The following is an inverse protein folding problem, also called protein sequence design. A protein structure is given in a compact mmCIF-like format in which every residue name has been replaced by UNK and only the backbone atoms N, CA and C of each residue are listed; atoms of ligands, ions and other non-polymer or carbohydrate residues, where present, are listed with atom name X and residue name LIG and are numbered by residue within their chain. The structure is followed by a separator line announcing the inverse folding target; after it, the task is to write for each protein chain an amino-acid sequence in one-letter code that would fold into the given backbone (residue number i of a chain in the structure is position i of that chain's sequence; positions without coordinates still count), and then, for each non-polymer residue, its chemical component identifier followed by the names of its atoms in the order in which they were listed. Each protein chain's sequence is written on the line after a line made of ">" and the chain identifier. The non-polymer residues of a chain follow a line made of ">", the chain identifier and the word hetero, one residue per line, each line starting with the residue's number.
data_IF_111149295534
#
_entry.id   IF_111149295534
#
_cell.length_a   1.000
_cell.length_b   1.000
_cell.length_c   1.000
_cell.angle_alpha   90.00
_cell.angle_beta   90.00
_cell.angle_gamma   90.00
#
_symmetry.space_group_name_H-M   'P 1'
#
loop_
_entity.id
_entity.type
_entity.pdbx_description
1 polymer ?
#
# COMPACT_ATOMS: atom_id res chain seq x y z
N UNK A 1 -3.44 43.45 8.33
CA UNK A 1 -3.85 41.88 8.36
C UNK A 1 -4.29 42.12 6.80
N UNK A 2 -3.54 41.55 5.61
CA UNK A 2 -3.89 41.70 4.35
C UNK A 2 -5.29 41.32 4.39
N UNK A 3 -6.01 41.70 3.65
CA UNK A 3 -7.65 41.56 3.54
C UNK A 3 -8.07 40.12 2.96
N UNK A 4 -6.88 39.22 2.63
CA UNK A 4 -7.33 37.77 1.68
C UNK A 4 -6.73 37.09 2.49
N UNK A 5 -5.63 37.10 3.47
CA UNK A 5 -4.58 36.28 4.30
C UNK A 5 -5.47 35.75 5.66
N UNK A 6 -6.09 34.80 5.81
CA UNK A 6 -6.23 34.27 7.45
C UNK A 6 -5.42 33.87 8.04
N UNK A 7 -4.45 33.80 7.48
CA UNK A 7 -3.28 33.67 8.83
C UNK A 7 -2.33 32.74 8.26
N UNK A 8 -0.88 32.53 9.52
CA UNK A 8 -0.13 32.05 8.45
C UNK A 8 0.31 30.35 9.24
N UNK A 9 1.01 29.69 8.32
CA UNK A 9 1.29 28.33 8.90
C UNK A 9 3.18 28.21 8.44
N UNK A 10 3.45 27.30 9.14
CA UNK A 10 4.88 27.14 9.25
C UNK A 10 5.50 26.40 9.07
N UNK A 11 6.39 25.98 7.82
CA UNK A 11 6.84 24.22 7.48
C UNK A 11 7.78 23.87 8.92
N UNK A 12 7.96 22.22 8.57
CA UNK A 12 9.07 21.51 9.40
C UNK A 12 10.17 22.47 9.08
N UNK A 13 10.54 23.04 8.32
CA UNK A 13 12.02 23.89 8.36
C UNK A 13 12.05 25.07 8.46
N UNK A 14 11.02 25.92 9.04
CA UNK A 14 11.20 26.82 9.43
C UNK A 14 10.20 27.88 9.05
N UNK A 15 9.90 27.74 7.51
CA UNK A 15 9.98 28.88 5.85
C UNK A 15 7.80 28.90 6.76
N UNK A 16 8.18 30.38 6.86
CA UNK A 16 6.64 30.91 6.81
C UNK A 16 5.65 31.06 5.79
N UNK A 17 4.20 30.56 5.67
CA UNK A 17 3.42 31.08 4.47
C UNK A 17 2.04 31.30 4.97
N UNK A 18 1.29 32.27 4.21
CA UNK A 18 0.19 32.49 4.28
C UNK A 18 -0.78 31.41 3.82
N UNK A 19 -2.19 31.48 4.51
CA UNK A 19 -3.23 30.97 4.12
C UNK A 19 -4.09 32.03 3.76
N UNK A 20 -4.74 31.68 2.47
CA UNK A 20 -5.43 32.71 2.28
C UNK A 20 -7.06 31.74 2.09
N UNK A 21 -8.02 33.35 1.50
CA UNK A 21 -9.11 33.33 1.51
C UNK A 21 -9.88 32.06 0.80
N UNK A 22 -10.70 31.55 0.61
CA UNK A 22 -11.69 30.95 -0.38
C UNK A 22 -11.43 31.32 -1.77
N UNK A 23 -11.67 32.85 -2.04
CA UNK A 23 -12.16 33.57 -2.93
C UNK A 23 -10.64 33.36 -3.82
N UNK A 24 -9.15 33.77 -2.85
CA UNK A 24 -7.95 33.59 -3.56
C UNK A 24 -7.48 31.93 -4.54
N UNK A 25 -8.30 31.08 -3.28
CA UNK A 25 -7.70 29.96 -3.45
C UNK A 25 -8.46 28.95 -4.92
N UNK A 26 -9.37 30.08 -5.57
CA UNK A 26 -9.86 29.38 -6.49
C UNK A 26 -9.03 29.86 -8.05
N UNK A 27 -7.91 31.08 -7.77
CA UNK A 27 -6.73 31.39 -8.30
C UNK A 27 -5.91 30.52 -8.66
N UNK A 28 -5.76 29.27 -7.81
CA UNK A 28 -4.25 28.66 -7.49
C UNK A 28 -4.46 27.88 -8.96
N UNK A 29 -3.46 27.49 -9.70
CA UNK A 29 -3.21 27.02 -10.89
C UNK A 29 -3.79 25.21 -10.74
N UNK A 30 -4.08 24.90 -9.34
CA UNK A 30 -4.28 23.42 -8.55
C UNK A 30 -5.46 23.56 -8.31
N UNK A 31 -6.49 24.48 -8.20
CA UNK A 31 -7.66 24.62 -8.49
C UNK A 31 -8.65 24.19 -9.79
N UNK A 32 -9.78 23.12 -9.13
CA UNK A 32 -10.76 22.13 -10.21
C UNK A 32 -9.40 21.44 -11.17
N UNK A 33 -8.09 21.10 -10.72
CA UNK A 33 -7.38 20.52 -11.55
C UNK A 33 -7.19 18.30 -10.83
N UNK A 34 -7.45 17.81 -11.31
CA UNK A 34 -6.89 16.48 -10.82
C UNK A 34 -5.37 16.20 -10.22
N UNK A 35 -4.65 16.57 -9.28
CA UNK A 35 -3.75 16.39 -8.97
C UNK A 35 -2.83 15.25 -9.03
N UNK A 36 -2.06 14.60 -9.83
CA UNK A 36 -1.16 13.04 -8.92
C UNK A 36 -0.27 13.39 -7.98
N UNK A 37 -0.70 13.11 -7.09
CA UNK A 37 0.43 12.73 -6.01
C UNK A 37 0.36 11.14 -5.41
N UNK A 38 1.39 11.25 -4.39
CA UNK A 38 1.72 9.64 -3.44
C UNK A 38 0.81 10.06 -2.39
N UNK A 39 0.67 8.23 -2.17
CA UNK A 39 -0.25 8.37 -0.86
C UNK A 39 0.56 8.99 0.64
N UNK A 40 1.75 8.62 0.81
CA UNK A 40 2.74 9.09 1.72
C UNK A 40 2.56 10.79 2.45
N UNK A 41 2.44 11.91 1.24
CA UNK A 41 2.37 13.25 0.85
C UNK A 41 0.92 13.46 1.95
N UNK A 42 -0.47 12.83 1.15
CA UNK A 42 -1.49 12.82 1.75
C UNK A 42 -1.28 12.87 3.25
N UNK A 43 -1.13 11.85 3.75
CA UNK A 43 -0.46 11.49 5.22
C UNK A 43 0.07 12.70 6.17
N UNK A 44 1.02 13.19 5.68
CA UNK A 44 1.95 13.86 6.11
C UNK A 44 1.48 15.78 6.37
N UNK A 45 0.40 16.04 5.01
CA UNK A 45 -0.29 17.20 5.06
C UNK A 45 -1.80 17.32 5.82
N UNK A 46 -2.39 16.19 5.67
CA UNK A 46 -3.45 15.74 6.34
C UNK A 46 -3.93 16.90 7.78
N UNK A 47 -3.02 16.67 8.66
CA UNK A 47 -3.26 17.39 10.16
C UNK A 47 -3.41 18.99 9.78
N UNK A 48 -2.57 19.67 8.87
CA UNK A 48 -2.81 21.13 8.38
C UNK A 48 -3.74 21.19 8.06
N UNK A 49 -4.13 20.52 7.07
CA UNK A 49 -4.95 20.51 5.93
C UNK A 49 -6.74 20.63 7.00
N UNK A 50 -6.42 19.46 7.74
CA UNK A 50 -7.88 19.24 8.83
C UNK A 50 -7.90 20.76 9.44
N UNK A 51 -6.38 21.43 9.90
CA UNK A 51 -6.91 22.31 10.49
C UNK A 51 -7.11 23.67 10.11
N UNK A 52 -6.94 23.43 8.62
CA UNK A 52 -7.49 25.25 8.30
C UNK A 52 -8.54 25.16 7.30
N UNK A 53 -9.10 23.80 7.15
CA UNK A 53 -10.59 23.24 6.89
C UNK A 53 -11.85 23.66 7.89
N UNK A 54 -11.39 23.94 9.48
CA UNK A 54 -12.24 24.26 10.29
C UNK A 54 -12.16 25.40 10.37
N UNK A 55 -11.39 26.39 9.86
CA UNK A 55 -11.85 27.37 9.70
C UNK A 55 -12.68 28.18 8.54
N UNK A 56 -13.72 28.25 8.80
CA UNK A 56 -14.91 28.85 8.26
C UNK A 56 -14.72 30.26 7.04
N UNK A 57 -13.24 30.91 6.95
CA UNK A 57 -13.34 32.17 6.19
C UNK A 57 -12.49 30.64 4.67
N UNK A 58 -11.69 30.07 5.10
CA UNK A 58 -10.96 28.76 3.97
C UNK A 58 -11.97 28.39 3.44
N UNK A 59 -13.37 27.71 3.75
CA UNK A 59 -14.28 27.03 3.21
C UNK A 59 -15.49 27.87 2.26
N UNK A 60 -15.29 27.29 0.85
CA UNK A 60 -16.56 28.09 0.19
C UNK A 60 -17.79 27.20 0.16
N UNK A 61 -18.65 27.65 0.55
CA UNK A 61 -20.39 27.47 0.98
C UNK A 61 -19.95 25.91 2.11
N UNK A 62 -21.17 25.20 1.71
CA UNK A 62 -21.63 23.94 2.22
C UNK A 62 -20.45 22.69 2.18
N UNK A 63 -19.72 22.42 0.39
CA UNK A 63 -19.47 21.46 0.25
C UNK A 63 -17.62 21.41 0.12
N UNK A 64 -17.07 21.84 1.01
CA UNK A 64 -15.20 22.18 1.10
C UNK A 64 -14.53 20.38 1.66
N UNK A 65 -14.75 19.95 0.52
CA UNK A 65 -13.78 18.68 0.42
C UNK A 65 -12.45 19.28 0.05
N UNK A 66 -12.25 20.28 0.08
CA UNK A 66 -10.56 20.86 -0.06
C UNK A 66 -9.66 20.30 0.62
N UNK A 67 -8.58 19.63 -0.47
CA UNK A 67 -7.34 19.18 0.37
C UNK A 67 -6.44 20.64 0.41
N UNK A 68 -6.02 20.89 1.24
CA UNK A 68 -4.55 21.58 1.40
C UNK A 68 -3.13 20.87 1.55
N UNK A 69 -2.11 21.43 0.10
CA UNK A 69 -1.08 20.68 0.28
C UNK A 69 -0.13 22.17 0.43
N UNK A 70 0.06 22.38 1.93
CA UNK A 70 0.66 23.35 2.26
C UNK A 70 -0.31 24.58 2.33
N UNK A 71 -0.30 25.68 1.21
CA UNK A 71 -1.21 26.19 0.97
C UNK A 71 -1.78 25.91 -0.74
N UNK A 72 -1.49 25.19 -0.96
CA UNK A 72 -2.18 24.78 -2.64
C UNK A 72 -3.50 24.27 -1.86
N UNK A 73 -4.35 24.49 -2.49
CA UNK A 73 -6.02 24.10 -2.81
C UNK A 73 -5.88 23.11 -3.59
N UNK A 74 -6.11 22.06 -3.28
CA UNK A 74 -6.53 20.42 -4.42
C UNK A 74 -8.11 20.27 -4.12
N UNK A 75 -8.59 20.03 -5.52
CA UNK A 75 -10.10 19.62 -5.13
C UNK A 75 -10.32 18.52 -6.02
N UNK A 76 -9.25 18.07 -6.46
CA UNK A 76 -9.31 16.36 -7.18
C UNK A 76 -8.04 15.88 -7.07
N UNK A 77 -7.56 14.63 -6.65
CA UNK A 77 -6.50 14.40 -6.10
C UNK A 77 -6.46 12.96 -7.30
N UNK A 78 -5.53 12.59 -7.97
CA UNK A 78 -4.94 11.08 -8.40
C UNK A 78 -3.94 10.36 -7.30
N UNK A 79 -3.90 8.78 -7.66
CA UNK A 79 -3.24 8.53 -6.95
C UNK A 79 -3.63 7.10 -8.23
N UNK A 80 -1.99 6.12 -8.02
CA UNK A 80 -1.65 5.13 -8.82
C UNK A 80 -0.94 4.08 -8.08
N UNK A 81 -2.14 2.63 -7.91
CA UNK A 81 -1.37 1.83 -6.69
C UNK A 81 -1.60 0.53 -7.28
N UNK A 82 -1.62 -0.59 -6.32
CA UNK A 82 -2.04 -1.93 -6.47
C UNK A 82 -3.47 -1.72 -5.63
N UNK A 83 -4.38 -2.30 -6.13
CA UNK A 83 -5.72 -2.81 -5.31
C UNK A 83 -5.45 -3.83 -4.15
N UNK A 84 -6.33 -3.72 -3.46
CA UNK A 84 -5.73 -4.66 -2.23
C UNK A 84 -7.20 -4.90 -1.50
N UNK A 85 -7.51 -5.96 -0.72
CA UNK A 85 -8.59 -6.32 0.59
C UNK A 85 -10.11 -5.56 -0.36
N UNK A 86 -10.28 -5.94 -1.18
CA UNK A 86 -11.51 -5.42 -1.75
C UNK A 86 -12.72 -6.21 -1.33
N UNK A 87 -13.82 -5.37 -0.82
CA UNK A 87 -15.56 -5.87 -0.08
C UNK A 87 -16.19 -4.75 -0.64
N UNK A 88 -17.58 -5.37 -0.37
CA UNK A 88 -18.52 -4.23 -0.54
C UNK A 88 -18.98 -4.58 1.01
N UNK A 89 -19.78 -3.26 1.25
CA UNK A 89 -20.48 -2.54 2.48
C UNK A 89 -21.79 -2.41 2.04
N UNK A 90 -22.33 -2.37 2.88
CA UNK A 90 -23.76 -1.82 2.49
C UNK A 90 -23.76 -0.45 3.76
N UNK A 91 -24.35 1.01 3.32
CA UNK A 91 -23.07 2.16 3.29
C UNK A 91 -25.26 2.87 3.42
N UNK A 92 -25.94 2.87 4.46
CA UNK A 92 -27.14 3.41 4.72
C UNK A 92 -27.72 2.72 3.43
N UNK A 93 -28.43 2.79 2.41
CA UNK A 93 -29.07 2.48 1.24
C UNK A 93 -28.19 2.20 -0.12
N UNK A 94 -26.86 2.40 0.29
CA UNK A 94 -26.03 2.15 -0.76
C UNK A 94 -25.05 1.10 -0.93
N UNK A 95 -24.68 0.20 -1.79
CA UNK A 95 -23.64 -0.73 -1.69
C UNK A 95 -22.25 0.29 -2.50
N UNK A 96 -21.35 -0.14 -1.40
CA UNK A 96 -20.03 0.72 -1.85
C UNK A 96 -19.05 -0.53 -1.45
N UNK A 97 -17.92 -0.34 -2.58
CA UNK A 97 -16.76 -0.94 -2.80
C UNK A 97 -15.93 -0.04 -1.75
N UNK A 98 -15.10 -1.22 -1.08
CA UNK A 98 -14.00 -0.54 -0.18
C UNK A 98 -12.87 -1.56 -0.46
N UNK A 99 -11.68 -0.42 -1.20
CA UNK A 99 -10.38 -1.15 -0.94
C UNK A 99 -9.18 -0.62 0.05
N UNK A 100 -7.60 -1.28 -0.28
CA UNK A 100 -6.94 0.00 0.00
C UNK A 100 -6.11 -0.26 -1.04
N UNK A 101 -5.55 1.13 -1.79
CA UNK A 101 -4.72 1.12 -2.37
C UNK A 101 -3.13 1.44 -2.36
N UNK A 102 -2.46 0.72 -2.36
CA UNK A 102 -0.50 0.41 -2.36
C UNK A 102 -0.02 1.32 -3.36
N UNK A 103 0.50 2.24 -3.23
CA UNK A 103 1.61 3.26 -4.48
C UNK A 103 2.54 2.75 -4.31
N UNK A 104 3.36 1.85 -3.56
CA UNK A 104 4.74 1.67 -2.83
C UNK A 104 5.03 2.86 -1.88
N UNK A 105 4.46 3.81 -1.56
CA UNK A 105 4.85 5.00 -0.64
C UNK A 105 4.10 4.64 0.70
N UNK A 106 3.01 4.65 1.13
CA UNK A 106 2.38 4.29 1.68
C UNK A 106 0.38 3.60 1.43
N UNK A 107 -0.46 2.89 2.26
CA UNK A 107 -1.58 2.38 2.15
C UNK A 107 -2.70 3.44 2.08
N UNK A 108 -3.50 3.43 1.58
CA UNK A 108 -5.26 4.11 1.61
C UNK A 108 -6.17 3.47 1.08
N UNK A 109 -7.22 3.89 2.25
CA UNK A 109 -8.47 3.30 2.35
C UNK A 109 -9.11 3.76 1.24
N UNK A 110 -9.68 3.33 0.01
CA UNK A 110 -10.60 4.13 -0.65
C UNK A 110 -12.30 3.32 -0.67
N UNK A 111 -12.67 4.29 -1.21
CA UNK A 111 -14.37 4.09 -1.44
C UNK A 111 -14.85 4.41 -2.64
N UNK A 112 -15.73 3.46 -3.23
CA UNK A 112 -16.97 3.93 -4.61
C UNK A 112 -18.28 3.32 -4.23
N UNK A 113 -19.25 3.90 -4.80
CA UNK A 113 -20.16 3.49 -4.93
C UNK A 113 -20.44 2.83 -6.09
N UNK A 114 -21.34 1.54 -5.75
CA UNK A 114 -21.68 0.65 -6.68
C UNK A 114 -22.61 1.30 -7.78
N UNK A 115 -23.20 2.64 -7.67
CA UNK A 115 -23.63 3.28 -9.15
C UNK A 115 -22.52 4.10 -9.67
N UNK A 116 -21.41 4.81 -9.07
CA UNK A 116 -20.15 5.01 -9.67
C UNK A 116 -19.89 3.76 -10.26
N UNK A 117 -19.30 2.94 -9.86
CA UNK A 117 -18.97 1.81 -10.89
C UNK A 117 -19.21 1.16 -11.97
N UNK A 118 -20.30 1.43 -11.73
CA UNK A 118 -21.46 0.72 -13.01
C UNK A 118 -21.73 2.09 -13.83
N UNK A 119 -21.72 3.58 -13.64
CA UNK A 119 -21.43 4.79 -14.23
C UNK A 119 -19.90 4.25 -15.28
N UNK A 120 -19.19 3.93 -14.22
CA UNK A 120 -17.61 3.77 -15.34
C UNK A 120 -17.36 2.54 -15.98
N UNK A 121 -18.31 1.83 -15.85
CA UNK A 121 -18.60 0.44 -16.83
C UNK A 121 -17.44 -0.29 -16.41
N UNK A 122 -17.38 -0.26 -14.89
CA UNK A 122 -16.70 -1.42 -14.34
C UNK A 122 -17.32 -2.08 -13.64
N UNK A 123 -16.51 -3.69 -14.12
CA UNK A 123 -17.24 -4.80 -13.87
C UNK A 123 -17.56 -5.08 -12.13
N UNK A 124 -18.68 -5.17 -11.74
CA UNK A 124 -18.97 -5.77 -10.17
C UNK A 124 -18.34 -6.87 -9.47
N UNK A 125 -17.04 -6.83 -10.12
CA UNK A 125 -16.00 -8.10 -9.59
C UNK A 125 -15.06 -7.72 -8.73
N UNK A 126 -13.93 -8.42 -7.93
CA UNK A 126 -13.17 -8.44 -7.02
C UNK A 126 -12.14 -8.06 -7.93
N UNK A 127 -11.23 -6.47 -7.93
CA UNK A 127 -10.48 -5.94 -8.22
C UNK A 127 -9.02 -6.21 -7.58
N UNK A 128 -8.97 -7.00 -6.16
CA UNK A 128 -7.54 -7.06 -5.91
C UNK A 128 -6.39 -7.46 -6.82
N UNK A 129 -5.60 -6.91 -7.07
CA UNK A 129 -4.14 -7.28 -8.00
C UNK A 129 -4.27 -6.50 -9.09
N UNK A 130 -5.06 -5.54 -9.25
CA UNK A 130 -5.24 -4.84 -10.29
C UNK A 130 -4.31 -3.42 -10.10
N UNK A 131 -3.68 -3.06 -11.01
CA UNK A 131 -3.15 -1.53 -10.60
C UNK A 131 -3.72 -0.98 -11.14
N UNK A 132 -4.33 0.39 -10.65
CA UNK A 132 -5.45 1.31 -11.13
C UNK A 132 -5.00 3.15 -10.46
N UNK A 133 -5.32 3.97 -11.30
CA UNK A 133 -5.22 5.04 -11.59
C UNK A 133 -6.19 5.68 -10.94
N UNK A 134 -6.70 6.20 -9.73
CA UNK A 134 -7.86 6.81 -8.71
C UNK A 134 -8.10 8.19 -8.97
N UNK A 135 -9.28 8.95 -9.09
CA UNK A 135 -9.23 10.10 -9.13
C UNK A 135 -10.12 10.21 -8.04
N UNK A 136 -10.41 11.16 -7.61
CA UNK A 136 -10.95 11.63 -6.34
C UNK A 136 -10.94 13.10 -5.01
N UNK A 137 -11.99 12.37 -3.76
CA UNK A 137 -11.48 13.59 -2.49
C UNK A 137 -10.54 12.46 -1.82
N UNK A 138 -10.14 13.54 -1.29
CA UNK A 138 -10.23 12.70 0.54
C UNK A 138 -10.66 12.89 1.44
N UNK A 139 -12.02 12.43 2.05
CA UNK A 139 -12.85 12.71 3.20
C UNK A 139 -11.61 12.37 4.33
N UNK A 140 -11.44 13.78 4.87
CA UNK A 140 -10.26 14.22 5.94
C UNK A 140 -10.46 13.97 7.36
N UNK A 141 -11.15 13.20 7.58
CA UNK A 141 -11.98 13.25 8.92
C UNK A 141 -11.66 11.40 9.17
N UNK A 142 -12.39 10.91 7.98
CA UNK A 142 -12.14 9.56 8.16
C UNK A 142 -10.59 8.77 7.79
N UNK A 143 -10.05 9.72 7.07
CA UNK A 143 -8.64 9.44 5.96
C UNK A 143 -9.25 8.13 5.42
N UNK A 144 -10.33 8.36 4.40
CA UNK A 144 -10.30 7.59 3.21
C UNK A 144 -10.81 8.43 2.17
N UNK A 145 -10.42 7.79 0.76
CA UNK A 145 -10.48 8.19 -0.45
C UNK A 145 -11.82 7.85 -1.20
N UNK A 146 -12.48 9.14 -1.41
CA UNK A 146 -13.48 8.58 -2.08
C UNK A 146 -13.51 8.89 -3.40
N UNK A 147 -13.16 7.65 -4.43
CA UNK A 147 -13.33 7.63 -5.53
C UNK A 147 -14.43 8.15 -6.81
N UNK A 148 -14.06 8.89 -7.77
CA UNK A 148 -15.23 9.33 -8.73
C UNK A 148 -14.85 8.96 -9.94
N UNK A 149 -13.00 8.54 -10.42
CA UNK A 149 -13.14 7.82 -11.39
C UNK A 149 -11.70 7.01 -11.35
N UNK A 150 -11.62 5.51 -12.23
CA UNK A 150 -10.71 4.43 -11.83
C UNK A 150 -10.26 4.26 -13.48
N UNK A 151 -9.15 4.42 -14.20
CA UNK A 151 -8.58 4.28 -15.10
C UNK A 151 -7.55 3.34 -14.90
N UNK A 152 -7.47 1.70 -15.32
CA UNK A 152 -6.78 0.57 -15.42
C UNK A 152 -5.41 0.94 -15.86
N UNK A 153 -4.24 0.30 -14.79
CA UNK A 153 -3.45 0.52 -15.52
C UNK A 153 -2.40 -1.06 -15.89
N UNK A 154 -2.18 -0.92 -17.43
CA UNK A 154 -1.57 -1.96 -18.40
C UNK A 154 -1.05 -2.33 -18.56
N UNK A 155 0.27 -1.59 -17.70
CA UNK A 155 1.33 -1.49 -17.79
C UNK A 155 2.54 -0.78 -16.97
N UNK A 156 3.42 -1.29 -16.65
CA UNK A 156 4.52 -0.42 -15.70
C UNK A 156 4.73 0.80 -16.29
N UNK A 157 5.30 1.02 -17.38
CA UNK A 157 5.42 2.55 -18.31
C UNK A 157 4.32 3.08 -18.32
N UNK A 158 3.25 2.91 -17.79
CA UNK A 158 2.07 3.98 -17.39
C UNK A 158 2.03 3.64 -16.05
N UNK A 159 2.27 3.11 -15.08
CA UNK A 159 2.60 3.75 -13.30
C UNK A 159 3.96 4.42 -13.17
N UNK A 160 4.96 4.07 -13.71
CA UNK A 160 6.54 5.04 -14.21
C UNK A 160 6.15 6.51 -14.40
N UNK A 161 5.12 7.12 -15.53
CA UNK A 161 4.78 7.81 -15.41
C UNK A 161 4.03 8.76 -15.02
N UNK A 162 2.78 7.95 -14.32
CA UNK A 162 2.59 8.60 -13.26
C UNK A 162 2.89 8.99 -12.06
N UNK A 163 4.53 8.12 -11.45
CA UNK A 163 4.72 8.34 -10.38
C UNK A 163 6.27 10.04 -10.69
N UNK A 164 5.88 10.07 -12.13
CA UNK A 164 7.43 10.67 -12.75
C UNK A 164 6.71 12.23 -12.60
N UNK A 165 5.04 11.68 -13.35
CA UNK A 165 4.19 13.19 -12.94
C UNK A 165 3.33 13.31 -11.46
N UNK A 166 3.33 12.80 -10.25
CA UNK A 166 3.36 13.15 -9.12
C UNK A 166 4.79 13.67 -8.42
N UNK A 167 6.02 12.96 -8.54
CA UNK A 167 7.10 13.33 -7.85
C UNK A 167 7.61 15.22 -8.63
N UNK A 168 7.21 15.29 -9.85
CA UNK A 168 7.20 16.61 -10.50
C UNK A 168 5.93 17.34 -9.99
N UNK A 169 4.95 17.20 -9.70
CA UNK A 169 3.92 17.84 -8.70
C UNK A 169 4.00 18.30 -7.08
N UNK A 170 4.62 17.11 -6.55
CA UNK A 170 5.13 17.13 -5.09
C UNK A 170 6.06 18.54 -5.19
N UNK A 171 7.19 18.22 -5.99
CA UNK A 171 8.29 19.32 -6.33
C UNK A 171 7.95 20.88 -6.59
N UNK A 172 6.73 20.97 -7.15
CA UNK A 172 6.11 22.33 -7.61
C UNK A 172 5.38 22.66 -6.17
N UNK A 173 4.99 22.04 -5.37
CA UNK A 173 4.06 21.72 -4.31
C UNK A 173 4.28 22.61 -2.97
N UNK A 174 5.95 21.62 -2.93
CA UNK A 174 6.99 21.63 -1.92
C UNK A 174 7.21 23.33 -1.91
N UNK A 175 7.16 24.03 -2.87
CA UNK A 175 7.42 25.57 -2.58
C UNK A 175 5.61 26.46 -2.32
N UNK A 176 5.93 26.80 -0.92
CA UNK A 176 4.55 27.50 -0.53
C UNK A 176 4.03 28.25 -1.54
N UNK A 177 2.95 28.25 -2.12
CA UNK A 177 2.58 29.54 -3.02
C UNK A 177 2.30 30.90 -2.42
N UNK A 178 2.75 31.57 -3.37
CA UNK A 178 3.16 33.40 -3.00
C UNK A 178 2.14 33.92 -4.21
N UNK A 179 1.38 34.76 -3.44
CA UNK A 179 0.25 34.92 -4.41
C UNK A 179 0.62 36.78 -4.78
N UNK A 180 1.50 37.06 -6.19
CA UNK A 180 1.81 38.40 -6.19
C UNK A 180 0.31 39.32 -6.32
N UNK A 181 0.76 40.46 -5.53
CA UNK A 181 -0.33 41.92 -5.22
C UNK A 181 -0.99 42.19 -6.70
N UNK A 182 -0.81 41.73 -7.58
CA UNK A 182 -0.98 42.14 -8.73
C UNK A 182 -2.51 40.92 -9.05
N UNK A 183 -2.30 39.69 -8.61
CA UNK A 183 -3.51 38.85 -8.82
C UNK A 183 -4.54 38.73 -7.79
N UNK A 184 -3.73 39.67 -6.71
CA UNK A 184 -4.58 39.97 -5.27
C UNK A 184 -6.24 40.82 -5.53
N UNK A 185 -6.13 41.53 -6.94
CA UNK A 185 -7.08 42.50 -7.24
C UNK A 185 -8.31 42.21 -7.57
N UNK A 186 -9.18 41.44 -6.30
CA UNK A 186 -10.28 40.71 -6.74
C UNK A 186 -11.20 42.32 -6.87
N UNK A 187 -11.65 42.55 -7.88
CA UNK A 187 -13.39 43.40 -8.34
C UNK A 187 -14.04 42.16 -7.40
N UNK A 188 -14.75 43.30 -5.91
CA UNK A 188 -15.37 42.61 -5.59
C UNK A 188 -16.82 42.95 -6.41
N UNK A 189 -17.42 41.77 -7.36
CA UNK A 189 -18.65 41.65 -8.29
C UNK A 189 -19.55 41.43 -6.76
N UNK A 190 -20.11 42.68 -6.67
CA UNK A 190 -21.86 42.71 -5.58
C UNK A 190 -22.88 41.81 -6.21
N UNK A 191 -22.58 40.74 -6.31
CA UNK A 191 -23.74 39.75 -6.82
C UNK A 191 -24.73 39.37 -5.63
N UNK A 192 -25.44 41.10 -5.26
CA UNK A 192 -26.43 40.86 -3.92
C UNK A 192 -27.60 40.18 -4.67
N UNK A 193 -27.78 38.81 -5.20
CA UNK A 193 -28.80 38.31 -5.16
C UNK A 193 -29.04 37.21 -5.09
N UNK A 194 -30.16 36.80 -3.86
CA UNK A 194 -30.47 35.20 -3.82
C UNK A 194 -29.61 34.64 -2.85
N UNK A 195 -29.92 34.58 -1.62
CA UNK A 195 -29.03 33.68 -0.57
C UNK A 195 -30.25 33.64 1.38
N UNK A 196 -31.78 33.48 0.50
CA UNK A 196 -32.63 33.06 1.72
C UNK A 196 -33.45 31.82 1.48
N UNK A 197 -33.35 30.89 0.24
CA UNK A 197 -34.12 29.66 0.11
C UNK A 197 -33.35 28.42 0.80
N UNK A 198 -32.87 28.29 0.76
CA UNK A 198 -31.39 27.11 1.00
C UNK A 198 -31.67 26.72 2.34
N UNK A 199 -31.93 27.09 3.11
CA UNK A 199 -31.93 26.62 4.77
C UNK A 199 -32.83 25.63 5.32
N UNK A 200 -33.76 25.43 4.70
CA UNK A 200 -34.30 24.19 5.58
C UNK A 200 -34.68 23.25 5.25
N UNK A 201 -33.61 22.83 4.53
CA UNK A 201 -33.44 21.19 3.84
C UNK A 201 -32.55 20.71 4.60
N UNK A 202 -31.70 21.53 4.84
CA UNK A 202 -30.23 21.14 5.48
C UNK A 202 -30.07 20.54 6.99
N UNK A 203 -31.32 20.86 7.79
CA UNK A 203 -31.53 20.39 9.60
C UNK A 203 -31.63 18.92 9.38
N UNK A 204 -32.70 18.35 9.06
CA UNK A 204 -33.24 16.76 9.22
C UNK A 204 -32.34 16.40 8.28
N UNK A 205 -31.47 16.46 7.56
CA UNK A 205 -30.27 15.94 6.91
C UNK A 205 -29.26 15.61 7.96
N UNK A 206 -29.28 16.78 8.71
CA UNK A 206 -27.84 16.86 9.66
C UNK A 206 -28.39 16.31 11.10
N UNK A 207 -29.48 16.49 11.61
CA UNK A 207 -30.16 15.40 12.95
C UNK A 207 -30.04 13.63 12.22
N UNK A 208 -30.52 13.59 11.14
CA UNK A 208 -30.62 12.04 10.93
C UNK A 208 -29.22 11.68 10.39
N UNK A 209 -28.20 12.05 10.18
CA UNK A 209 -27.14 11.77 10.10
C UNK A 209 -26.15 11.95 11.50
N UNK A 210 -26.32 12.62 12.43
CA UNK A 210 -26.14 12.27 13.92
C UNK A 210 -26.76 11.13 14.55
N UNK A 211 -27.76 10.89 14.12
CA UNK A 211 -28.52 9.98 14.91
C UNK A 211 -28.25 8.51 14.61
N UNK A 212 -27.54 8.46 13.56
CA UNK A 212 -27.16 6.89 12.79
C UNK A 212 -25.71 6.87 13.25
N UNK A 213 -24.98 8.37 13.93
CA UNK A 213 -23.14 8.20 14.79
C UNK A 213 -23.63 7.60 15.86
N UNK A 214 -24.63 8.15 16.87
CA UNK A 214 -25.07 7.58 18.15
C UNK A 214 -25.72 6.41 18.51
N UNK A 215 -26.52 5.76 17.88
CA UNK A 215 -27.05 4.73 18.08
C UNK A 215 -26.55 3.18 17.38
N UNK A 216 -25.83 3.22 16.48
CA UNK A 216 -25.28 1.89 15.76
C UNK A 216 -23.77 1.36 15.84
N UNK A 217 -22.85 2.64 16.54
CA UNK A 217 -21.50 2.03 16.68
C UNK A 217 -21.00 1.31 17.81
N UNK A 218 -21.85 0.76 19.17
CA UNK A 218 -21.88 0.28 19.77
C UNK A 218 -21.25 -1.29 19.79
N UNK A 219 -21.93 -2.05 18.42
CA UNK A 219 -21.77 -3.34 18.44
C UNK A 219 -20.66 -3.42 17.37
N UNK A 220 -18.88 -2.97 17.60
CA UNK A 220 -18.01 -3.64 17.64
C UNK A 220 -17.17 -3.21 17.51
N UNK A 221 -16.27 -3.25 18.95
CA UNK A 221 -14.84 -2.87 18.95
C UNK A 221 -14.05 -3.23 20.03
N UNK A 222 -13.77 -4.37 20.00
CA UNK A 222 -12.66 -4.96 21.31
C UNK A 222 -11.45 -4.61 21.13
N UNK A 223 -11.09 -3.30 21.21
CA UNK A 223 -9.80 -2.79 21.52
C UNK A 223 -9.61 -2.19 22.84
N UNK A 224 -9.52 -2.98 23.91
CA UNK A 224 -8.68 -2.06 25.29
C UNK A 224 -6.68 -1.88 24.57
N UNK A 225 -6.83 -0.51 24.98
CA UNK A 225 -5.37 -0.28 25.53
C UNK A 225 -4.41 -1.61 25.94
N UNK A 226 -2.87 -2.10 25.76
CA UNK A 226 -1.90 -2.51 26.06
C UNK A 226 -0.62 -1.78 25.93
N UNK A 227 -0.39 -1.17 26.82
CA UNK A 227 0.81 -0.56 26.93
C UNK A 227 2.48 -1.33 26.55
N UNK A 228 3.26 0.01 25.77
CA UNK A 228 4.88 -0.43 25.72
C UNK A 228 5.19 0.16 26.83
N UNK A 229 6.15 -0.78 27.52
CA UNK A 229 7.24 -0.39 28.33
C UNK A 229 7.96 -1.54 28.19
N UNK A 230 9.30 -1.60 27.58
CA UNK A 230 10.10 -2.95 27.76
C UNK A 230 11.12 -2.63 26.68
N UNK A 231 12.19 -2.41 27.02
CA UNK A 231 13.22 -1.68 25.99
C UNK A 231 14.20 -2.66 26.88
N UNK A 232 14.98 -3.63 26.14
CA UNK A 232 16.16 -3.90 26.95
C UNK A 232 16.69 -5.65 26.96
N UNK A 233 16.79 -5.98 25.81
CA UNK A 233 17.76 -7.69 25.82
C UNK A 233 18.21 -7.70 24.20
N UNK A 234 19.69 -7.91 24.02
CA UNK A 234 20.43 -8.35 22.95
C UNK A 234 20.28 -9.80 23.10
N UNK A 235 19.20 -10.20 22.19
CA UNK A 235 19.69 -11.87 22.17
C UNK A 235 20.51 -11.93 20.86
N UNK A 236 21.50 -13.16 21.52
CA UNK A 236 22.31 -14.43 20.26
C UNK A 236 21.29 -15.28 19.46
N UNK A 237 20.28 -14.92 19.72
CA UNK A 237 19.41 -16.27 19.40
C UNK A 237 19.52 -16.12 17.55
N UNK A 238 19.20 -14.98 16.78
CA UNK A 238 19.28 -14.96 15.88
C UNK A 238 20.72 -15.17 14.88
N UNK A 239 21.85 -15.22 15.77
CA UNK A 239 23.06 -15.20 15.43
C UNK A 239 23.11 -17.03 15.41
N UNK A 240 23.20 -17.57 16.36
CA UNK A 240 23.36 -18.79 16.27
C UNK A 240 22.34 -19.47 15.77
N UNK A 241 21.25 -19.36 15.31
CA UNK A 241 20.42 -20.74 14.19
C UNK A 241 20.81 -20.21 12.95
N UNK A 242 21.49 -19.09 12.69
CA UNK A 242 22.12 -19.18 10.97
C UNK A 242 23.82 -20.00 11.01
N UNK A 243 24.58 -20.08 12.32
CA UNK A 243 25.69 -20.35 12.26
C UNK A 243 25.57 -22.11 12.61
N UNK A 244 24.75 -22.46 13.68
CA UNK A 244 24.52 -23.76 14.44
C UNK A 244 24.27 -24.81 13.37
N UNK A 245 23.38 -24.70 12.68
CA UNK A 245 23.33 -25.25 11.53
C UNK A 245 23.76 -25.49 10.55
N UNK A 246 24.81 -24.80 9.73
CA UNK A 246 25.42 -24.91 8.98
C UNK A 246 26.87 -25.47 9.23
N UNK A 247 27.11 -25.75 10.47
CA UNK A 247 27.96 -26.95 11.09
C UNK A 247 27.95 -28.32 11.36
N UNK A 248 26.52 -28.47 11.68
CA UNK A 248 26.14 -29.80 12.06
C UNK A 248 26.14 -30.84 10.78
N UNK A 249 26.04 -30.02 9.68
CA UNK A 249 25.99 -30.84 8.20
C UNK A 249 27.32 -31.31 8.04
N UNK A 250 28.55 -30.81 8.47
CA UNK A 250 29.74 -31.30 8.00
C UNK A 250 30.20 -32.13 8.86
N UNK A 251 29.37 -33.30 10.02
CA UNK A 251 29.96 -34.32 10.52
C UNK A 251 29.03 -35.94 10.16
N UNK A 252 28.09 -35.58 9.42
CA UNK A 252 27.18 -36.34 8.63
C UNK A 252 26.92 -36.90 7.30
N UNK A 253 27.82 -36.46 6.56
CA UNK A 253 28.05 -36.74 4.84
C UNK A 253 28.36 -38.42 4.65
N UNK A 254 28.01 -39.46 5.93
CA UNK A 254 28.42 -40.92 5.49
C UNK A 254 27.06 -41.70 4.75
N UNK A 255 25.84 -41.37 4.56
CA UNK A 255 24.94 -41.82 3.89
C UNK A 255 23.79 -41.13 3.09
N UNK A 256 23.37 -41.72 1.92
CA UNK A 256 22.72 -41.17 0.87
C UNK A 256 21.20 -40.48 1.56
N UNK A 257 21.33 -40.21 2.74
CA UNK A 257 19.82 -39.65 3.01
C UNK A 257 19.88 -37.68 2.69
N UNK A 258 19.09 -37.54 2.41
CA UNK A 258 18.78 -35.84 2.17
C UNK A 258 19.16 -35.05 3.51
N UNK A 259 19.80 -33.71 2.94
CA UNK A 259 19.76 -33.26 4.75
C UNK A 259 18.72 -32.94 4.73
N UNK A 260 18.19 -32.01 5.88
CA UNK A 260 16.96 -31.94 6.47
C UNK A 260 16.57 -30.58 5.82
N UNK A 261 17.49 -29.64 5.64
CA UNK A 261 17.79 -27.97 5.15
C UNK A 261 17.38 -28.16 3.64
N UNK A 262 17.67 -29.38 2.81
CA UNK A 262 16.91 -29.82 1.39
C UNK A 262 15.43 -30.34 1.70
N UNK A 263 14.87 -30.96 2.28
CA UNK A 263 13.78 -31.61 2.36
C UNK A 263 13.02 -30.19 2.78
N UNK A 264 13.47 -29.04 3.33
CA UNK A 264 12.83 -27.97 3.82
C UNK A 264 12.35 -27.20 2.59
N UNK A 265 13.70 -27.21 1.65
CA UNK A 265 13.75 -26.08 0.99
C UNK A 265 12.73 -26.67 -0.53
N UNK A 266 12.88 -28.25 -0.92
CA UNK A 266 12.58 -29.06 -1.75
C UNK A 266 11.29 -28.68 -1.37
N UNK A 267 10.45 -29.19 -0.03
CA UNK A 267 9.03 -28.80 -0.24
C UNK A 267 8.26 -27.67 -0.12
N UNK A 268 8.76 -26.57 0.54
CA UNK A 268 8.41 -25.52 0.65
C UNK A 268 8.22 -24.99 -1.39
N UNK A 269 9.44 -25.13 -1.92
CA UNK A 269 9.43 -25.07 -3.54
C UNK A 269 8.40 -25.70 -4.10
N UNK A 270 8.40 -26.93 -4.05
CA UNK A 270 7.21 -27.89 -4.23
C UNK A 270 5.48 -27.15 -3.78
N UNK A 271 5.69 -26.69 -2.74
CA UNK A 271 4.04 -26.44 -1.85
C UNK A 271 4.05 -24.98 -2.67
N UNK A 272 5.04 -23.87 -3.10
CA UNK A 272 4.86 -22.89 -3.61
C UNK A 272 4.26 -22.98 -5.02
N UNK A 273 4.87 -24.08 -5.79
CA UNK A 273 4.57 -24.09 -7.34
C UNK A 273 2.75 -24.66 -7.51
N UNK A 274 2.67 -25.51 -6.85
CA UNK A 274 0.95 -26.10 -6.14
C UNK A 274 0.29 -25.42 -5.71
N UNK A 275 0.82 -24.11 -4.89
CA UNK A 275 -0.30 -23.18 -4.56
C UNK A 275 -1.16 -22.36 -5.48
N UNK A 276 0.37 -21.96 -7.16
CA UNK A 276 -0.54 -21.60 -7.78
C UNK A 276 -1.58 -21.57 -8.64
N UNK A 277 -1.35 -22.94 -8.71
CA UNK A 277 -2.22 -23.76 -9.95
C UNK A 277 -3.74 -24.56 -8.91
N UNK A 278 -3.17 -25.06 -7.74
CA UNK A 278 -4.29 -25.72 -6.95
C UNK A 278 -4.44 -25.07 -5.66
N UNK A 279 -5.94 -25.11 -4.94
CA UNK A 279 -5.35 -24.53 -3.26
C UNK A 279 -4.99 -25.92 -2.31
N UNK A 280 -5.22 -27.16 -2.81
CA UNK A 280 -5.03 -27.85 -2.22
C UNK A 280 -4.13 -28.71 -2.40
N UNK A 281 -3.43 -29.82 -1.28
CA UNK A 281 -2.31 -30.78 -1.88
C UNK A 281 -2.29 -32.02 -1.12
N UNK A 282 -1.88 -33.58 -1.29
CA UNK A 282 -2.02 -34.40 -0.32
C UNK A 282 -0.61 -34.72 0.00
N UNK A 283 -0.01 -35.28 1.57
CA UNK A 283 1.48 -35.21 1.78
C UNK A 283 1.89 -36.05 1.34
N UNK A 284 1.03 -37.40 0.30
CA UNK A 284 1.72 -38.33 -0.58
C UNK A 284 2.30 -37.70 -1.84
N UNK A 285 1.60 -36.90 -1.92
CA UNK A 285 2.22 -35.65 -3.32
C UNK A 285 3.95 -35.15 -3.17
N UNK A 286 3.76 -34.25 -2.06
CA UNK A 286 4.14 -33.78 -1.44
C UNK A 286 6.13 -34.69 -1.14
N UNK A 287 5.58 -36.22 -0.50
CA UNK A 287 6.35 -37.13 -0.45
C UNK A 287 7.07 -37.77 -1.40
N UNK A 288 6.15 -37.70 -2.38
CA UNK A 288 6.74 -38.65 -3.69
C UNK A 288 7.26 -36.98 -4.73
N UNK A 289 7.42 -36.10 -4.39
CA UNK A 289 8.36 -35.29 -4.92
C UNK A 289 9.02 -34.93 -4.60
N UNK A 290 9.38 -34.62 -3.24
CA UNK A 290 10.60 -34.74 -2.58
C UNK A 290 11.73 -36.37 -2.53
N UNK A 291 10.95 -37.35 -2.63
CA UNK A 291 11.83 -37.95 -2.80
C UNK A 291 12.17 -38.84 -1.26
N UNK A 292 10.77 -38.63 -0.62
CA UNK A 292 10.90 -39.13 0.80
C UNK A 292 9.79 -39.88 1.15
N UNK A 293 9.87 -41.22 2.56
CA UNK A 293 8.66 -41.60 2.62
C UNK A 293 7.70 -40.72 3.24
N UNK A 294 6.41 -41.10 3.07
CA UNK A 294 5.46 -40.14 4.18
C UNK A 294 5.73 -39.83 5.19
N UNK A 295 5.55 -41.11 5.66
CA UNK A 295 6.11 -41.31 7.61
C UNK A 295 7.66 -40.27 8.17
N UNK A 296 8.20 -39.74 6.95
CA UNK A 296 9.57 -39.05 7.29
C UNK A 296 9.18 -38.17 8.67
N UNK A 297 9.76 -38.56 9.28
CA UNK A 297 9.82 -37.36 11.02
C UNK A 297 10.43 -36.09 10.70
N UNK A 298 11.54 -36.04 9.67
CA UNK A 298 12.28 -34.67 9.22
C UNK A 298 10.59 -33.83 8.39
N UNK A 299 9.81 -34.60 7.48
CA UNK A 299 8.63 -33.80 6.69
C UNK A 299 7.39 -33.38 7.35
N UNK A 300 7.62 -34.27 8.45
CA UNK A 300 6.02 -33.99 9.40
C UNK A 300 6.09 -33.17 10.41
N UNK A 301 7.85 -33.34 10.58
CA UNK A 301 8.21 -31.62 11.60
C UNK A 301 7.96 -30.75 11.42
N UNK A 302 8.51 -30.23 9.53
CA UNK A 302 7.96 -29.05 8.67
C UNK A 302 6.84 -28.90 8.26
N UNK A 303 6.22 -29.89 8.28
CA UNK A 303 4.65 -29.59 7.67
C UNK A 303 3.87 -29.01 9.17
N UNK A 304 4.26 -29.42 10.26
CA UNK A 304 3.57 -29.07 11.33
C UNK A 304 4.26 -27.79 11.51
N UNK A 305 5.34 -27.66 11.00
CA UNK A 305 6.08 -25.97 11.61
C UNK A 305 5.20 -25.20 10.45
N UNK A 306 4.66 -25.70 9.02
CA UNK A 306 4.01 -24.64 8.13
C UNK A 306 2.52 -24.75 9.30
N UNK A 307 2.03 -25.58 9.67
CA UNK A 307 0.55 -25.62 10.06
C UNK A 307 0.66 -24.56 11.49
N UNK A 308 1.37 -24.56 12.29
CA UNK A 308 1.52 -24.12 13.39
C UNK A 308 1.85 -22.51 13.45
N UNK A 309 2.36 -21.49 12.22
CA UNK A 309 2.68 -20.96 11.51
C UNK A 309 1.61 -20.10 10.00
N UNK A 310 0.11 -20.92 10.33
CA UNK A 310 -1.10 -20.70 9.91
C UNK A 310 -0.71 -21.19 8.17
N UNK A 311 0.33 -20.86 7.41
CA UNK A 311 0.95 -20.23 5.98
C UNK A 311 -0.26 -21.94 5.45
N UNK A 312 -0.56 -22.76 5.84
CA UNK A 312 -1.00 -24.14 5.70
C UNK A 312 -2.04 -24.74 6.76
N UNK A 313 -3.30 -24.73 6.43
CA UNK A 313 -4.04 -25.82 7.29
C UNK A 313 -3.89 -27.54 6.94
N UNK A 314 -3.52 -28.44 7.95
CA UNK A 314 -3.92 -29.58 7.33
C UNK A 314 -5.45 -29.73 7.73
N UNK A 315 -6.29 -31.12 6.94
CA UNK A 315 -7.19 -31.71 7.16
C UNK A 315 -7.21 -33.08 6.44
N UNK A 316 -7.13 -34.23 7.64
CA UNK A 316 -7.38 -35.58 6.95
C UNK A 316 -6.24 -36.30 6.02
N UNK A 317 -4.31 -35.07 6.29
CA UNK A 317 -3.75 -35.74 4.74
C UNK A 317 -4.02 -34.82 4.14
N UNK A 318 -4.60 -33.80 3.46
CA UNK A 318 -4.58 -33.11 2.70
C UNK A 318 -4.30 -31.67 3.09
N UNK A 319 -3.70 -30.71 3.14
CA UNK A 319 -2.70 -29.41 3.16
C UNK A 319 -4.13 -28.23 2.21
N UNK A 320 -4.28 -27.72 2.69
CA UNK A 320 -5.08 -26.45 2.32
C UNK A 320 -3.97 -24.84 2.08
N UNK A 321 -3.67 -24.75 0.84
CA UNK A 321 -2.47 -24.07 0.24
C UNK A 321 -3.41 -22.66 0.15
N UNK A 322 -3.98 -22.10 0.32
CA UNK A 322 -4.74 -20.76 0.01
C UNK A 322 -4.26 -19.69 0.91
N UNK A 323 -3.64 -19.74 2.18
CA UNK A 323 -2.95 -18.78 3.03
C UNK A 323 -1.21 -18.66 2.08
N UNK A 324 -1.14 -19.72 1.42
CA UNK A 324 0.32 -19.71 0.97
C UNK A 324 0.33 -18.99 0.10
N UNK A 325 -0.82 -19.49 -1.21
CA UNK A 325 -1.12 -18.76 -2.53
C UNK A 325 -1.06 -17.49 -2.40
N UNK A 326 -1.71 -17.00 -1.09
CA UNK A 326 -2.03 -15.30 -1.31
C UNK A 326 -0.72 -14.90 -0.71
N UNK A 327 -0.17 -15.37 0.37
CA UNK A 327 1.12 -14.44 0.57
C UNK A 327 2.14 -14.65 -0.13
N UNK A 328 2.51 -15.68 -1.29
CA UNK A 328 3.18 -15.68 -2.36
C UNK A 328 3.06 -14.68 -3.74
N UNK A 329 1.67 -14.89 -3.77
CA UNK A 329 1.04 -13.74 -4.76
C UNK A 329 1.47 -12.14 -4.12
N UNK A 330 1.15 -12.23 -3.13
CA UNK A 330 1.77 -10.45 -2.29
C UNK A 330 3.10 -10.35 -2.56
N UNK A 331 3.78 -11.02 -2.22
CA UNK A 331 5.27 -11.59 -2.43
C UNK A 331 5.98 -11.32 -3.92
N UNK A 332 5.20 -12.09 -4.54
CA UNK A 332 5.75 -11.99 -6.24
C UNK A 332 5.25 -10.48 -6.54
N UNK A 333 4.04 -9.97 -6.49
CA UNK A 333 3.53 -8.61 -7.16
C UNK A 333 4.48 -7.54 -6.39
N UNK A 334 4.71 -7.61 -5.39
CA UNK A 334 5.25 -6.51 -4.79
C UNK A 334 6.77 -6.74 -5.45
N UNK A 335 7.62 -7.71 -5.07
CA UNK A 335 9.25 -7.89 -5.77
C UNK A 335 8.80 -7.83 -7.24
N UNK A 336 8.00 -8.01 -7.85
CA UNK A 336 7.93 -7.61 -9.14
C UNK A 336 8.01 -5.93 -9.76
N UNK A 337 6.96 -5.41 -9.04
CA UNK A 337 7.11 -4.20 -9.06
C UNK A 337 8.36 -3.34 -9.00
N UNK A 338 9.29 -3.66 -7.85
CA UNK A 338 10.29 -3.56 -7.74
C UNK A 338 11.63 -4.11 -8.92
N UNK A 339 11.81 -4.71 -8.98
CA UNK A 339 12.74 -5.52 -10.23
C UNK A 339 12.23 -4.37 -11.45
N UNK A 340 11.21 -4.78 -11.72
CA UNK A 340 10.47 -3.49 -13.03
C UNK A 340 10.85 -2.16 -12.99
N UNK A 341 11.16 -1.95 -11.97
CA UNK A 341 11.20 -0.65 -11.96
C UNK A 341 12.79 -0.17 -11.44
N UNK A 342 13.81 -0.90 -11.44
CA UNK A 342 15.63 -1.63 -11.78
C UNK A 342 15.54 -0.88 -10.09
N UNK A 343 15.06 -0.58 -8.90
CA UNK A 343 15.09 -0.38 -7.76
C UNK A 343 16.08 -1.01 -7.06
N UNK A 344 17.18 -0.37 -6.72
CA UNK A 344 18.83 -1.01 -6.17
C UNK A 344 18.50 -1.39 -4.93
N UNK A 345 17.55 -1.05 -4.01
CA UNK A 345 17.66 -1.62 -2.70
C UNK A 345 16.23 -1.45 -2.16
N UNK A 346 15.50 -2.16 -1.25
CA UNK A 346 14.13 -1.74 -0.43
C UNK A 346 14.11 -2.34 0.79
N UNK A 347 13.89 -1.83 1.57
CA UNK A 347 13.77 -1.78 3.56
C UNK A 347 12.41 -2.15 3.17
N UNK A 348 11.63 -3.74 3.80
CA UNK A 348 10.56 -4.27 4.15
C UNK A 348 10.52 -4.35 5.65
N UNK A 349 9.47 -4.32 6.07
CA UNK A 349 9.12 -4.11 7.79
C UNK A 349 8.59 -6.32 7.80
N UNK A 350 8.77 -7.05 8.18
CA UNK A 350 8.38 -7.96 7.83
C UNK A 350 6.38 -8.06 8.62
N UNK A 351 5.98 -7.13 9.61
CA UNK A 351 5.34 -7.25 10.28
C UNK A 351 3.76 -6.55 9.11
N UNK A 352 4.41 -5.77 7.56
CA UNK A 352 3.74 -5.23 6.77
C UNK A 352 3.49 -6.78 5.80
N UNK A 353 4.29 -7.72 5.75
CA UNK A 353 3.32 -9.15 5.15
C UNK A 353 2.46 -10.03 5.93
N UNK A 354 2.83 -9.72 7.14
CA UNK A 354 1.94 -10.52 8.33
C UNK A 354 1.19 -10.28 8.89
N UNK A 355 0.66 -8.78 8.27
CA UNK A 355 -0.92 -8.08 8.12
C UNK A 355 -1.19 -7.80 7.16
N UNK A 356 -0.94 -8.35 6.05
CA UNK A 356 -1.30 -7.76 4.88
C UNK A 356 -1.62 -9.46 4.44
N UNK A 357 -1.18 -10.65 4.53
CA UNK A 357 -1.73 -11.96 4.57
C UNK A 357 -2.68 -12.33 5.68
N UNK A 358 -2.96 -11.52 6.84
CA UNK A 358 -3.73 -11.82 7.98
C UNK A 358 -3.08 -13.35 8.31
N UNK A 359 -1.72 -13.40 8.63
CA UNK A 359 -1.36 -14.56 9.01
C UNK A 359 0.29 -13.79 10.18
N UNK A 360 -0.20 -13.51 11.80
CA UNK A 360 0.68 -12.87 12.57
C UNK A 360 1.39 -13.59 13.14
N UNK A 361 1.40 -15.04 13.34
CA UNK A 361 2.15 -16.17 13.57
C UNK A 361 3.12 -16.27 12.86
N UNK A 362 3.33 -16.01 11.20
CA UNK A 362 4.58 -15.80 10.38
C UNK A 362 5.55 -15.95 10.86
N UNK A 363 6.61 -16.66 10.98
CA UNK A 363 7.90 -16.80 11.58
C UNK A 363 8.84 -15.80 10.19
N UNK A 364 9.58 -15.08 10.72
CA UNK A 364 9.94 -14.18 9.81
C UNK A 364 11.41 -14.93 9.27
N UNK A 365 11.85 -16.31 9.27
CA UNK A 365 12.54 -17.15 8.42
C UNK A 365 11.67 -17.56 7.27
N UNK A 366 10.49 -17.84 7.53
CA UNK A 366 9.88 -18.61 6.37
C UNK A 366 9.62 -17.39 4.96
N UNK A 367 9.08 -16.27 5.90
CA UNK A 367 9.37 -14.90 4.88
C UNK A 367 10.44 -15.14 4.12
N UNK A 368 11.20 -15.14 4.15
CA UNK A 368 12.86 -14.74 3.86
C UNK A 368 12.84 -16.15 2.79
N UNK A 369 12.50 -17.21 3.31
CA UNK A 369 12.88 -18.74 2.54
C UNK A 369 11.49 -18.74 1.24
N UNK A 370 10.42 -17.65 1.47
CA UNK A 370 9.27 -17.43 0.37
C UNK A 370 9.81 -16.23 -0.78
N UNK A 371 10.56 -14.82 -0.47
CA UNK A 371 11.05 -14.30 -0.78
C UNK A 371 12.49 -14.99 -2.01
N UNK A 372 13.37 -15.63 -1.12
CA UNK A 372 14.52 -16.29 -1.96
C UNK A 372 13.95 -17.12 -2.70
N UNK A 373 12.81 -17.83 -2.75
CA UNK A 373 12.41 -18.98 -3.76
C UNK A 373 11.87 -17.93 -4.88
N UNK A 374 10.87 -17.09 -4.59
CA UNK A 374 10.89 -16.29 -5.78
C UNK A 374 11.91 -15.69 -6.84
N UNK A 375 12.92 -14.68 -5.96
CA UNK A 375 14.12 -14.52 -6.40
C UNK A 375 14.93 -15.46 -7.42
N UNK A 376 14.68 -16.86 -6.75
CA UNK A 376 15.78 -17.85 -7.80
C UNK A 376 14.87 -18.45 -8.96
N UNK A 377 13.47 -18.09 -9.01
CA UNK A 377 12.37 -18.47 -10.18
C UNK A 377 12.16 -17.25 -10.88
N UNK A 378 12.48 -16.11 -10.59
CA UNK A 378 11.89 -15.12 -11.45
C UNK A 378 12.66 -14.98 -12.72
N UNK A 379 11.84 -14.87 -13.74
CA UNK A 379 12.63 -14.61 -14.86
C UNK A 379 11.83 -13.32 -15.53
N UNK A 380 11.64 -12.21 -14.96
CA UNK A 380 11.43 -10.83 -15.28
C UNK A 380 11.85 -9.57 -14.90
N UNK A 381 12.49 -9.00 -15.82
CA UNK A 381 13.34 -7.70 -16.22
C UNK A 381 14.56 -8.10 -16.14
N UNK A 382 15.37 -7.63 -15.70
CA UNK A 382 17.27 -7.87 -16.34
C UNK A 382 17.84 -7.53 -14.92
N UNK A 383 17.22 -8.36 -14.02
CA UNK A 383 17.61 -8.81 -12.68
C UNK A 383 18.80 -10.02 -12.80
N UNK A 384 20.06 -9.50 -12.37
CA UNK A 384 21.17 -10.93 -12.85
C UNK A 384 22.13 -10.90 -11.39
N UNK A 385 21.05 -10.16 -10.05
CA UNK A 385 22.05 -10.92 -8.63
C UNK A 385 21.24 -10.21 -7.78
N UNK A 386 21.14 -10.68 -6.86
CA UNK A 386 20.26 -10.42 -5.63
C UNK A 386 20.94 -10.68 -4.45
N UNK A 387 20.80 -10.37 -3.02
CA UNK A 387 20.75 -10.22 -1.52
C UNK A 387 19.68 -10.09 -0.47
N UNK A 388 19.68 -10.55 0.11
CA UNK A 388 18.78 -10.28 1.65
C UNK A 388 19.91 -9.91 2.45
N UNK A 389 19.42 -8.70 2.99
CA UNK A 389 20.23 -8.50 4.68
C UNK A 389 19.07 -8.09 5.79
N UNK A 390 18.82 -9.57 6.90
CA UNK A 390 18.45 -9.27 7.75
C UNK A 390 18.98 -8.24 8.76
N UNK A 391 17.91 -7.09 8.74
CA UNK A 391 18.62 -5.61 9.29
C UNK A 391 18.42 -5.46 10.82
N UNK A 392 16.89 -6.44 10.94
CA UNK A 392 16.57 -6.04 12.60
C UNK A 392 15.82 -7.24 12.98
N UNK A 393 15.19 -7.60 14.07
CA UNK A 393 14.13 -8.17 14.20
C UNK A 393 12.63 -8.01 13.38
N UNK A 394 12.40 -6.36 13.13
CA UNK A 394 11.55 -6.10 12.49
C UNK A 394 11.45 -5.70 11.06
N UNK A 395 12.37 -6.02 10.72
CA UNK A 395 13.44 -5.45 9.15
C UNK A 395 13.97 -6.38 8.33
N UNK A 396 13.60 -6.43 6.82
CA UNK A 396 14.93 -7.08 6.06
C UNK A 396 15.46 -5.87 5.00
N UNK A 397 16.20 -5.95 4.52
CA UNK A 397 16.66 -5.42 3.03
C UNK A 397 16.80 -6.02 2.42
N UNK A 398 16.58 -6.10 0.78
CA UNK A 398 16.26 -6.64 -0.19
C UNK A 398 17.63 -5.64 -1.25
N UNK A 399 18.29 -5.71 -1.76
CA UNK A 399 19.66 -5.28 -3.05
C UNK A 399 19.43 -6.38 -3.67
N UNK A 400 19.46 -5.63 -5.00
CA UNK A 400 19.36 -5.75 -6.59
C UNK A 400 20.46 -5.29 -7.31
N UNK A 401 21.09 -5.92 -7.87
CA UNK A 401 21.79 -6.28 -9.62
C UNK A 401 21.02 -5.92 -10.75
N UNK A 402 21.27 -5.33 -11.43
CA UNK A 402 20.65 -5.38 -12.74
C UNK A 402 21.93 -5.41 -14.27
N UNK A 403 21.27 -6.15 -15.25
CA UNK A 403 22.55 -5.86 -16.50
C UNK A 403 22.18 -4.30 -17.09
N UNK A 404 23.29 -3.62 -16.64
CA UNK A 404 23.17 -2.48 -17.39
C UNK A 404 22.88 -3.40 -18.91
N UNK A 405 21.29 -1.88 -18.91
CA UNK A 405 21.38 -1.80 -20.60
C UNK A 405 22.40 -1.82 -21.48
N UNK A 406 22.34 -2.60 -22.47
CA UNK A 406 23.10 -2.43 -23.49
C UNK A 406 23.35 -0.56 -24.05
N UNK A 407 24.37 0.09 -23.86
CA UNK A 407 24.63 1.42 -23.85
C UNK A 407 24.18 1.53 -25.63
N UNK A 408 22.82 2.30 -25.97
CA UNK A 408 22.56 1.93 -27.40
C UNK A 408 23.45 2.76 -28.42
N UNK A 409 24.06 3.90 -27.51
CA UNK A 409 25.34 4.21 -28.58
C UNK A 409 26.68 3.56 -28.70
N UNK A 410 27.00 2.18 -28.45
CA UNK A 410 27.93 1.18 -28.53
C UNK A 410 28.45 0.45 -29.54
N UNK A 411 26.81 0.10 -30.62
CA UNK A 411 26.45 -0.38 -31.79
C UNK A 411 27.28 0.16 -32.86
N UNK A 412 27.98 1.57 -32.88
CA UNK A 412 28.43 2.23 -34.20
C UNK A 412 29.73 1.95 -34.43
N UNK A 413 30.67 1.65 -33.66
CA UNK A 413 31.91 1.51 -33.68
C UNK A 413 32.90 0.05 -34.07
N UNK A 414 31.72 -0.56 -34.48
CA UNK A 414 32.19 -2.16 -35.02
C UNK A 414 31.78 -2.37 -36.86
N UNK A 415 32.47 -1.45 -37.49
CA UNK A 415 32.67 -1.78 -38.90
C UNK A 415 33.10 -0.28 -39.37
N UNK A 416 34.80 -0.42 -39.45
CA UNK A 416 35.63 0.42 -40.32
C UNK A 416 36.84 -0.72 -40.34
#
# INVERSE_FOLDING_TARGET
>A
MEEHVIGYQETKNGVRYAIYSALVLTKSQWYDRPVALMADKLLEHITVSRKWNQNPYVRLGTTSDLFLYHNHPLTSIRLCGLVMGWKWKLIGQEERAFWSLDDCSSTILCQCSKSQLLALNLPSMDLSGWTIIVTGKLLQDRFEFKVSNIEVVLSLQQEIAFWNLAFTNQKLLEQPWDVGESEISITPRRSREAFDDANNTNYIQQLQTLHFQENELLLASPYTEADVSGLGAWNSDLLNSTLEHDLEDHQNQSSGNLSSKTIRQSTLAYLIEKSMDEDECTIHEIANHVGVLVASASLQHYLNQLEDSEIVSQDDGVLELKNLQHCYRYIMFRFQSLINVQIPHIKIKYEQIKQFCNLHKLPNKLILDICKYFFNNTHIGNLINWWIEPVSEQSFQVHFTYASDPDPNHEGLRSA
#
